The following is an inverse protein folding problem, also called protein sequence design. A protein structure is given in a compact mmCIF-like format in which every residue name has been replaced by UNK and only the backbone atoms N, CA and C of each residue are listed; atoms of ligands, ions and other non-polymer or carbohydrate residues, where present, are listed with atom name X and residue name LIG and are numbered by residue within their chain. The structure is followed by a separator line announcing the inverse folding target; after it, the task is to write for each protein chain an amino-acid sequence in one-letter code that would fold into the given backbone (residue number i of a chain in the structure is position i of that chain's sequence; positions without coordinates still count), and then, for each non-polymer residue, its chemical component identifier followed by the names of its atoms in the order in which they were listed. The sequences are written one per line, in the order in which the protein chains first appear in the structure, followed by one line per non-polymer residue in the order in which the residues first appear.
data_IF_740756662102
#
_entry.id   IF_740756662102
#
_cell.length_a   1.000
_cell.length_b   1.000
_cell.length_c   1.000
_cell.angle_alpha   90.00
_cell.angle_beta   90.00
_cell.angle_gamma   90.00
#
_symmetry.space_group_name_H-M   'P 1'
#
loop_
_entity.id
_entity.type
_entity.pdbx_description
1 polymer ?
#
# COMPACT_ATOMS: atom_id res chain seq x y z
N UNK A 1 9.22 2.81 27.28
CA UNK A 1 9.05 3.34 26.12
C UNK A 1 7.36 2.63 25.26
N UNK A 2 6.20 3.31 24.96
CA UNK A 2 5.40 2.63 24.66
C UNK A 2 5.83 2.36 23.39
N UNK A 3 5.30 1.66 22.80
CA UNK A 3 5.32 0.68 21.70
C UNK A 3 4.24 0.30 20.94
N UNK A 4 3.91 -0.01 19.58
CA UNK A 4 2.57 -0.56 19.05
C UNK A 4 3.11 -1.29 18.31
N UNK A 5 2.56 -2.51 17.99
CA UNK A 5 3.17 -3.55 16.60
C UNK A 5 1.71 -3.33 16.06
N UNK A 6 2.17 -3.19 14.73
CA UNK A 6 0.09 -3.27 14.18
C UNK A 6 0.76 -5.18 12.84
N UNK A 7 0.50 -5.67 13.84
CA UNK A 7 0.58 -7.29 13.15
C UNK A 7 -0.62 -7.88 12.18
N UNK A 8 -0.32 -8.08 10.58
CA UNK A 8 -1.07 -9.43 10.14
C UNK A 8 -0.45 -10.12 10.07
N UNK A 9 0.09 -11.07 11.20
CA UNK A 9 0.40 -12.56 11.65
C UNK A 9 -1.16 -12.81 11.78
N UNK A 10 -1.48 -14.39 11.41
CA UNK A 10 -2.93 -14.82 11.32
C UNK A 10 -2.18 -16.29 11.56
N UNK A 11 -3.06 -17.54 11.68
CA UNK A 11 -2.97 -18.99 11.75
C UNK A 11 -2.60 -19.56 10.23
N UNK A 12 -3.15 -18.40 9.05
CA UNK A 12 -2.28 -18.56 8.27
C UNK A 12 -1.41 -18.38 7.52
N UNK A 13 -0.50 -17.85 8.22
CA UNK A 13 1.01 -17.27 7.84
C UNK A 13 1.77 -17.66 9.10
N UNK A 14 2.12 -18.34 9.25
CA UNK A 14 2.92 -19.30 10.55
C UNK A 14 3.94 -18.56 10.28
N UNK A 15 4.90 -18.01 9.57
CA UNK A 15 6.22 -17.56 9.56
C UNK A 15 5.79 -16.07 10.15
N UNK A 16 4.39 -15.29 10.11
CA UNK A 16 4.70 -13.85 10.25
C UNK A 16 4.15 -14.08 12.18
N UNK A 17 3.53 -15.14 12.73
CA UNK A 17 3.67 -15.79 13.95
C UNK A 17 4.90 -15.21 14.36
N UNK A 18 5.63 -16.55 13.88
CA UNK A 18 6.87 -16.71 14.81
C UNK A 18 7.45 -15.25 14.87
N UNK A 19 7.78 -14.35 13.76
CA UNK A 19 8.32 -13.19 13.86
C UNK A 19 8.03 -12.44 14.63
N UNK A 20 6.29 -12.22 15.35
CA UNK A 20 6.36 -11.38 15.93
C UNK A 20 6.76 -12.39 17.23
N UNK A 21 6.41 -13.35 17.70
CA UNK A 21 7.19 -13.68 18.75
C UNK A 21 8.79 -13.41 18.98
N UNK A 22 9.33 -13.12 17.90
CA UNK A 22 10.97 -12.79 17.90
C UNK A 22 10.70 -11.19 18.08
N UNK A 23 10.18 -10.41 17.79
CA UNK A 23 10.36 -9.32 18.32
C UNK A 23 9.46 -9.09 19.53
N UNK A 24 8.65 -9.65 20.26
CA UNK A 24 8.47 -9.34 21.50
C UNK A 24 9.26 -9.58 22.49
N UNK A 25 9.99 -11.19 21.88
CA UNK A 25 10.84 -11.39 22.89
C UNK A 25 12.73 -10.49 22.83
N UNK A 26 12.49 -9.66 21.85
CA UNK A 26 13.59 -9.09 21.57
C UNK A 26 13.47 -7.60 22.07
N UNK A 27 11.95 -6.84 22.40
CA UNK A 27 11.91 -5.78 22.90
C UNK A 27 11.80 -6.39 24.25
N UNK A 28 11.56 -7.19 24.59
CA UNK A 28 11.35 -7.33 26.58
C UNK A 28 13.33 -7.66 26.93
N UNK A 29 13.67 -8.46 25.86
CA UNK A 29 15.10 -8.37 26.35
C UNK A 29 16.04 -7.03 26.22
N UNK A 30 15.10 -6.60 25.63
CA UNK A 30 15.48 -4.24 26.09
C UNK A 30 15.01 -3.95 26.82
N UNK A 31 13.80 -4.61 27.66
CA UNK A 31 13.56 -3.58 28.77
C UNK A 31 12.32 -2.84 28.27
N UNK A 32 11.50 -2.94 26.76
CA UNK A 32 10.63 -2.62 26.75
C UNK A 32 9.44 -3.39 27.01
N UNK A 33 8.52 -3.06 27.95
CA UNK A 33 7.96 -3.71 28.52
C UNK A 33 6.15 -2.97 28.60
N UNK A 34 6.13 -1.68 27.49
CA UNK A 34 4.83 -1.20 27.51
C UNK A 34 4.53 -1.41 25.90
N UNK A 35 4.29 -2.73 25.78
CA UNK A 35 4.24 -3.52 24.25
C UNK A 35 2.30 -3.81 23.46
N UNK A 36 1.94 -3.15 23.32
CA UNK A 36 1.00 -3.02 22.81
C UNK A 36 0.43 -3.50 21.20
N UNK A 37 0.07 -4.69 21.10
CA UNK A 37 -0.39 -5.68 19.50
C UNK A 37 -1.73 -5.37 19.20
N UNK A 38 -1.62 -5.17 18.20
CA UNK A 38 -2.66 -4.95 17.27
C UNK A 38 -2.60 -6.07 16.31
N UNK A 39 -4.01 -7.26 16.24
CA UNK A 39 -3.44 -8.52 15.31
C UNK A 39 -4.76 -8.04 14.22
N UNK A 40 -4.32 -7.54 13.28
CA UNK A 40 -5.12 -6.75 12.17
C UNK A 40 -5.55 -8.38 11.45
N UNK A 41 -5.55 -9.23 11.66
CA UNK A 41 -6.05 -10.22 10.66
C UNK A 41 -7.49 -10.32 11.39
N UNK A 42 -7.35 -11.17 12.42
CA UNK A 42 -9.02 -10.72 13.43
C UNK A 42 -9.47 -10.03 13.51
N UNK A 43 -8.64 -8.54 14.00
CA UNK A 43 -9.58 -7.14 14.62
C UNK A 43 -10.38 -6.79 13.23
N UNK A 44 -11.88 -6.75 13.80
CA UNK A 44 -12.72 -6.17 13.09
C UNK A 44 -12.67 -4.43 12.58
N UNK A 45 -12.29 -4.69 11.45
CA UNK A 45 -11.61 -2.82 10.97
C UNK A 45 -12.03 -2.52 9.33
N UNK A 46 -12.69 -1.37 9.34
CA UNK A 46 -13.01 -1.09 8.02
C UNK A 46 -11.61 -0.35 7.33
N UNK A 47 -11.65 -0.45 5.58
CA UNK A 47 -10.73 0.14 5.10
C UNK A 47 -11.65 1.84 5.26
N UNK A 48 -10.29 2.82 5.09
CA UNK A 48 -10.60 4.04 4.48
C UNK A 48 -11.38 4.51 3.42
N UNK A 49 -12.44 4.86 3.59
CA UNK A 49 -13.49 5.44 2.50
C UNK A 49 -12.48 7.11 1.87
N UNK A 50 -12.18 7.41 2.35
CA UNK A 50 -11.14 8.71 1.49
C UNK A 50 -12.12 9.78 1.71
N UNK A 51 -12.79 10.01 2.95
CA UNK A 51 -13.84 11.27 2.98
C UNK A 51 -13.38 12.82 3.85
N UNK A 52 -12.04 12.17 4.63
CA UNK A 52 -11.20 13.14 5.25
C UNK A 52 -11.60 13.56 6.20
N UNK A 53 -12.84 13.65 6.52
CA UNK A 53 -13.90 13.98 8.09
C UNK A 53 -12.98 14.34 9.16
N UNK A 54 -12.28 12.84 9.52
CA UNK A 54 -10.99 12.68 10.66
C UNK A 54 -9.81 13.61 10.43
N UNK A 55 -9.93 14.59 9.33
CA UNK A 55 -8.75 15.47 8.98
C UNK A 55 -9.53 16.63 9.35
N UNK A 56 -10.68 17.34 8.73
CA UNK A 56 -10.96 18.73 9.17
C UNK A 56 -12.30 18.31 9.66
N UNK A 57 -13.09 17.90 10.06
CA UNK A 57 -14.43 17.82 10.58
C UNK A 57 -14.44 17.42 12.05
N UNK A 58 -14.05 16.27 12.21
CA UNK A 58 -13.68 15.10 13.62
C UNK A 58 -12.34 14.99 13.61
N UNK A 59 -10.98 15.74 14.31
CA UNK A 59 -9.35 15.76 13.83
C UNK A 59 -9.34 14.32 14.97
N UNK A 60 -8.60 13.58 14.14
CA UNK A 60 -8.34 12.23 14.97
C UNK A 60 -8.95 11.47 15.26
N UNK A 61 -10.49 11.56 14.30
CA UNK A 61 -11.52 10.94 15.11
C UNK A 61 -12.09 10.04 13.89
N UNK A 62 -12.00 8.95 12.90
CA UNK A 62 -12.65 8.68 12.31
C UNK A 62 -14.36 8.06 12.43
N UNK A 63 -15.46 8.38 11.23
CA UNK A 63 -16.52 8.22 11.41
C UNK A 63 -17.18 7.47 11.49
N UNK A 64 -16.15 5.74 11.44
CA UNK A 64 -16.35 4.45 11.30
C UNK A 64 -16.68 4.07 12.52
N UNK A 65 -16.19 4.19 13.40
CA UNK A 65 -16.51 3.85 14.94
C UNK A 65 -16.43 2.83 15.19
N UNK A 66 -15.00 2.31 14.53
CA UNK A 66 -14.61 0.59 14.54
C UNK A 66 -12.76 0.59 15.46
N UNK A 67 -12.39 -0.53 15.49
CA UNK A 67 -11.23 -0.72 16.14
C UNK A 67 -10.05 0.33 16.04
N UNK A 68 -10.18 0.73 15.05
CA UNK A 68 -9.07 1.89 14.71
C UNK A 68 -9.06 3.21 15.68
N UNK A 69 -9.46 3.85 15.88
CA UNK A 69 -10.35 4.78 17.08
C UNK A 69 -9.22 4.37 18.49
N UNK A 70 -8.84 3.39 18.93
CA UNK A 70 -7.99 2.61 19.12
C UNK A 70 -6.92 2.33 19.15
N UNK A 71 -6.30 2.11 18.01
CA UNK A 71 -5.10 1.68 17.15
C UNK A 71 -5.02 3.22 16.71
N UNK A 72 -5.58 4.19 16.44
CA UNK A 72 -5.05 6.07 15.97
C UNK A 72 -4.40 6.64 17.75
N UNK A 73 -5.13 6.05 18.61
CA UNK A 73 -4.49 6.13 19.41
C UNK A 73 -3.61 5.88 20.34
N UNK A 74 -3.13 4.64 20.16
CA UNK A 74 -2.19 4.15 20.58
C UNK A 74 -1.35 4.61 19.81
N UNK A 75 -0.74 4.59 18.62
CA UNK A 75 0.08 5.16 18.01
C UNK A 75 0.29 6.29 18.46
N UNK A 76 -0.48 7.18 18.52
CA UNK A 76 -0.24 8.92 18.83
C UNK A 76 0.49 9.08 20.26
N UNK A 77 0.07 7.60 20.95
CA UNK A 77 0.92 7.96 22.46
C UNK A 77 2.23 7.00 22.48
N UNK A 78 2.49 6.78 21.41
CA UNK A 78 3.63 5.60 21.47
C UNK A 78 5.34 6.34 21.06
N UNK A 79 6.47 5.99 21.58
CA UNK A 79 7.11 6.08 21.08
C UNK A 79 8.06 5.57 19.94
N UNK A 80 7.23 4.17 19.31
CA UNK A 80 7.55 3.35 18.32
C UNK A 80 6.28 2.79 17.78
N UNK A 81 6.45 2.69 16.60
CA UNK A 81 5.48 2.26 15.70
C UNK A 81 6.02 0.94 14.55
N UNK A 82 5.67 -0.61 15.34
CA UNK A 82 6.63 -1.70 14.19
C UNK A 82 4.90 -1.95 13.48
N UNK A 83 5.17 -1.66 12.27
CA UNK A 83 4.65 -2.63 11.22
C UNK A 83 5.13 -4.10 10.86
N UNK A 84 4.28 -5.22 11.16
CA UNK A 84 5.01 -6.78 10.46
C UNK A 84 3.85 -7.41 9.81
N UNK A 85 4.51 -7.58 8.66
CA UNK A 85 3.38 -7.78 7.15
C UNK A 85 4.01 -8.83 6.43
N UNK A 86 2.72 -9.54 5.38
CA UNK A 86 3.33 -10.35 4.70
C UNK A 86 3.35 -9.35 3.83
N UNK A 87 4.76 -8.83 2.29
CA UNK A 87 4.63 -8.21 1.20
C UNK A 87 4.08 -8.85 -0.14
N UNK A 88 3.67 -7.63 -0.14
CA UNK A 88 2.64 -7.87 -1.25
C UNK A 88 3.01 -7.08 -2.40
N UNK A 89 3.21 -6.90 -3.96
CA UNK A 89 3.95 -6.36 -4.99
C UNK A 89 4.51 -4.86 -4.22
N UNK A 90 5.77 -5.45 -3.27
CA UNK A 90 7.02 -4.77 -3.01
C UNK A 90 6.34 -4.27 -2.02
N UNK A 91 4.87 -3.85 -1.28
CA UNK A 91 4.54 -3.16 -0.14
C UNK A 91 3.52 -4.04 1.22
N UNK A 92 2.16 -3.19 1.56
CA UNK A 92 1.68 -3.40 2.50
C UNK A 92 0.58 -4.39 2.27
N UNK A 93 0.40 -5.38 3.02
CA UNK A 93 -0.92 -6.44 2.38
C UNK A 93 -2.40 -5.54 2.98
N UNK A 94 -3.50 -6.01 1.90
CA UNK A 94 -4.69 -5.56 2.68
C UNK A 94 -4.81 -5.31 3.96
N UNK A 95 -4.35 -6.62 4.77
CA UNK A 95 -4.82 -6.71 5.89
C UNK A 95 -4.03 -5.53 7.14
N UNK A 96 -2.86 -4.88 6.56
CA UNK A 96 -1.92 -4.10 7.19
C UNK A 96 -2.64 -2.77 6.78
N UNK A 97 -3.04 -2.64 5.31
CA UNK A 97 -2.99 -1.33 4.83
C UNK A 97 -4.40 -0.96 4.97
N UNK A 98 -5.58 -1.60 5.78
CA UNK A 98 -6.88 -1.10 6.37
C UNK A 98 -6.27 -0.44 7.49
N UNK A 99 -5.41 -0.83 8.29
CA UNK A 99 -4.90 0.54 9.23
C UNK A 99 -4.10 2.03 9.31
N UNK A 100 -3.38 1.07 8.40
CA UNK A 100 -1.90 2.54 8.04
C UNK A 100 -3.23 3.36 7.33
N UNK A 101 -3.80 2.91 6.03
CA UNK A 101 -4.41 4.09 5.61
C UNK A 101 -5.44 5.21 6.46
N UNK A 102 -5.73 4.90 7.77
CA UNK A 102 -6.60 5.11 8.41
C UNK A 102 -5.35 6.01 9.97
N UNK A 103 -4.10 6.09 9.75
CA UNK A 103 -3.29 7.00 10.22
C UNK A 103 -3.18 8.65 9.75
N UNK A 104 -3.94 8.04 8.71
CA UNK A 104 -3.59 9.99 8.35
C UNK A 104 -4.28 10.63 9.08
N UNK A 105 -5.28 10.67 9.77
CA UNK A 105 -5.43 11.71 10.92
C UNK A 105 -4.99 12.20 11.90
N UNK A 106 -3.76 11.16 12.42
CA UNK A 106 -2.52 11.88 12.98
C UNK A 106 -1.40 12.86 12.53
N UNK A 107 -1.83 13.40 10.85
CA UNK A 107 -1.14 14.34 10.32
C UNK A 107 -2.43 15.38 10.17
N UNK A 108 -1.48 16.92 10.15
CA UNK A 108 -2.61 18.34 9.46
C UNK A 108 -2.70 18.01 7.86
N UNK A 109 -3.71 18.86 7.23
CA UNK A 109 -4.51 18.80 6.42
C UNK A 109 -3.29 19.95 5.51
N UNK A 110 -2.31 20.88 5.81
CA UNK A 110 -1.53 21.29 5.29
C UNK A 110 -0.33 21.10 5.16
N UNK A 111 0.34 21.59 3.59
CA UNK A 111 1.69 21.27 3.53
C UNK A 111 3.26 21.98 4.05
N UNK A 112 3.54 20.94 4.08
CA UNK A 112 4.99 21.89 4.23
C UNK A 112 6.06 21.11 3.50
N UNK A 113 7.24 21.65 2.87
CA UNK A 113 8.46 21.13 2.22
C UNK A 113 8.97 20.09 3.19
N UNK A 114 9.66 18.94 3.12
CA UNK A 114 10.40 17.93 3.80
C UNK A 114 11.29 17.09 2.64
N UNK A 115 12.24 16.94 2.90
CA UNK A 115 13.23 15.87 1.78
C UNK A 115 13.09 16.86 0.47
N UNK A 116 12.89 17.59 -0.02
CA UNK A 116 12.78 18.15 -1.45
C UNK A 116 11.29 18.33 -2.14
N UNK A 117 10.00 17.13 -1.40
CA UNK A 117 8.80 16.92 -2.04
C UNK A 117 8.03 17.87 -1.04
N UNK A 118 6.81 18.06 -1.30
CA UNK A 118 5.48 17.98 -0.87
C UNK A 118 5.00 17.38 0.43
N UNK A 119 4.89 17.43 1.83
CA UNK A 119 4.34 16.79 2.44
C UNK A 119 3.31 17.00 3.31
N UNK A 120 2.03 16.44 4.56
CA UNK A 120 1.41 16.97 4.97
C UNK A 120 2.21 17.16 6.42
N UNK A 121 2.26 18.47 7.03
CA UNK A 121 2.42 18.59 8.66
C UNK A 121 1.99 17.78 9.56
N UNK A 122 2.82 17.68 10.40
CA UNK A 122 2.37 17.22 11.79
C UNK A 122 1.39 17.74 12.39
N UNK A 123 0.26 16.94 13.02
CA UNK A 123 -0.87 17.53 13.73
C UNK A 123 -0.38 17.66 14.86
N UNK A 124 0.34 16.44 15.33
CA UNK A 124 0.85 17.01 17.10
C UNK A 124 2.39 17.24 16.74
N UNK A 125 3.01 17.18 18.01
CA UNK A 125 4.29 17.79 18.18
C UNK A 125 5.12 16.51 18.19
N UNK A 126 4.79 15.32 18.71
CA UNK A 126 5.35 13.94 18.75
C UNK A 126 4.86 13.23 17.99
N UNK A 127 5.81 12.53 17.32
CA UNK A 127 5.45 11.13 16.32
C UNK A 127 6.69 9.69 16.78
N UNK A 128 5.73 8.78 16.61
CA UNK A 128 6.75 7.40 16.82
C UNK A 128 7.83 6.99 16.01
N UNK A 129 8.45 6.67 16.12
CA UNK A 129 9.63 6.13 15.31
C UNK A 129 9.54 4.64 14.86
N UNK A 130 9.33 4.35 13.32
CA UNK A 130 8.76 3.94 12.27
C UNK A 130 9.43 2.21 12.21
N UNK A 131 8.92 1.66 11.80
CA UNK A 131 9.62 0.31 11.91
C UNK A 131 8.39 -0.44 10.81
N UNK A 132 9.69 -0.92 9.76
CA UNK A 132 8.85 -2.15 8.88
C UNK A 132 9.60 -3.19 8.92
N UNK A 133 8.54 -4.30 9.57
CA UNK A 133 9.63 -5.66 9.21
C UNK A 133 8.10 -6.65 8.21
N UNK A 134 8.39 -6.59 6.84
CA UNK A 134 8.11 -7.31 5.61
C UNK A 134 8.77 -9.40 5.79
N UNK A 135 7.61 -9.67 5.35
CA UNK A 135 7.77 -10.88 4.97
C UNK A 135 7.66 -11.68 3.82
N UNK A 136 8.17 -12.23 3.28
CA UNK A 136 8.20 -12.73 1.90
C UNK A 136 8.30 -14.45 2.06
N UNK A 137 7.66 -15.28 0.92
CA UNK A 137 8.26 -16.90 1.36
C UNK A 137 9.20 -17.03 0.11
N UNK A 138 9.54 -15.90 -0.89
CA UNK A 138 10.69 -16.27 -2.02
C UNK A 138 11.38 -14.83 -2.01
N UNK A 139 12.35 -14.85 -1.90
CA UNK A 139 13.11 -14.08 -2.52
C UNK A 139 12.82 -13.01 -3.42
N UNK A 140 12.19 -12.02 -3.92
CA UNK A 140 12.30 -10.76 -4.77
C UNK A 140 12.89 -9.71 -4.70
N UNK A 141 14.28 -9.45 -5.77
CA UNK A 141 14.99 -8.02 -5.73
C UNK A 141 14.29 -7.18 -5.40
N UNK A 142 13.39 -6.62 -6.65
CA UNK A 142 12.29 -5.83 -7.03
C UNK A 142 11.64 -5.41 -5.47
N UNK A 143 10.90 -6.42 -5.41
CA UNK A 143 9.75 -6.01 -4.27
C UNK A 143 10.56 -5.87 -2.65
N UNK A 144 11.95 -6.13 -2.84
CA UNK A 144 13.36 -6.14 -1.40
C UNK A 144 13.31 -4.80 -1.79
N UNK A 145 13.71 -3.82 -3.22
CA UNK A 145 13.85 -2.84 -3.08
C UNK A 145 13.12 -2.06 -2.82
N UNK A 146 11.45 -2.19 -3.45
CA UNK A 146 10.42 -1.39 -3.22
C UNK A 146 10.04 -1.32 -1.94
N UNK A 147 10.14 -2.49 -1.39
CA UNK A 147 9.91 -2.26 0.42
C UNK A 147 10.81 -1.75 0.95
N UNK A 148 11.83 -1.18 1.09
CA UNK A 148 12.89 -0.49 1.25
C UNK A 148 12.17 0.80 1.08
N UNK A 149 12.60 1.19 0.30
CA UNK A 149 11.97 2.47 -0.20
C UNK A 149 10.64 3.06 0.51
N UNK A 150 9.83 2.11 0.41
CA UNK A 150 8.39 2.39 0.94
C UNK A 150 8.26 2.93 2.39
N UNK A 151 9.06 1.93 2.86
CA UNK A 151 9.34 1.69 4.65
C UNK A 151 10.25 3.67 5.06
N UNK A 152 10.44 4.05 4.48
CA UNK A 152 11.40 5.23 4.01
C UNK A 152 10.24 6.31 3.95
N UNK A 153 9.64 6.42 2.57
CA UNK A 153 8.64 7.38 2.27
C UNK A 153 7.43 7.43 3.52
N UNK A 154 6.84 6.24 4.11
CA UNK A 154 5.91 5.51 4.94
C UNK A 154 6.47 6.77 6.28
N UNK A 155 7.45 6.03 6.55
CA UNK A 155 8.12 7.03 7.83
C UNK A 155 8.29 8.94 7.73
N UNK A 156 8.93 9.25 6.51
CA UNK A 156 8.87 10.31 5.92
C UNK A 156 7.86 11.45 6.17
N UNK A 157 7.08 10.43 5.58
CA UNK A 157 5.18 10.72 5.66
C UNK A 157 4.62 11.17 6.79
N UNK A 158 4.76 9.79 7.75
CA UNK A 158 4.69 10.06 8.88
C UNK A 158 5.49 10.83 10.36
N UNK A 159 6.05 11.93 9.76
CA UNK A 159 6.97 12.88 10.40
C UNK A 159 7.69 12.12 11.50
N UNK A 160 8.58 10.33 11.18
CA UNK A 160 9.05 9.63 12.36
C UNK A 160 9.84 10.34 12.70
N UNK A 161 10.74 10.35 13.50
CA UNK A 161 12.13 10.62 14.18
C UNK A 161 13.40 9.67 13.30
N UNK A 162 12.88 8.56 13.55
CA UNK A 162 13.91 7.42 12.95
C UNK A 162 12.84 6.43 12.49
N UNK A 163 13.70 6.05 10.92
CA UNK A 163 13.16 4.49 10.60
C UNK A 163 14.20 3.32 10.32
N UNK A 164 13.26 2.28 10.88
CA UNK A 164 14.13 1.17 10.97
C UNK A 164 13.61 0.07 9.39
N UNK A 165 14.28 -0.98 9.02
CA UNK A 165 13.55 -1.86 7.93
C UNK A 165 14.24 -3.40 7.93
N UNK A 166 13.49 -4.49 8.21
CA UNK A 166 13.73 -5.62 7.49
C UNK A 166 12.42 -6.04 6.57
N UNK A 167 13.56 -6.68 5.69
CA UNK A 167 12.28 -7.60 5.06
C UNK A 167 13.19 -9.23 4.84
N UNK A 168 12.25 -9.81 5.44
CA UNK A 168 13.10 -11.04 5.45
C UNK A 168 12.14 -12.68 4.62
N UNK A 169 12.93 -13.72 4.76
CA UNK A 169 12.72 -14.64 3.73
C UNK A 169 12.90 -16.09 4.07
N UNK A 170 12.14 -17.30 3.69
CA UNK A 170 12.25 -18.25 4.39
C UNK A 170 14.16 -19.04 4.29
N UNK A 171 14.24 -18.52 3.47
CA UNK A 171 15.37 -18.96 2.56
C UNK A 171 16.60 -19.11 3.61
N UNK A 172 16.20 -17.42 4.31
CA UNK A 172 17.57 -16.73 4.99
C UNK A 172 17.01 -17.24 7.03
N UNK A 173 16.01 -17.99 6.99
CA UNK A 173 15.54 -17.87 8.76
C UNK A 173 16.60 -17.74 9.85
N UNK A 174 17.52 -18.55 9.46
CA UNK A 174 18.53 -18.22 10.45
C UNK A 174 19.22 -17.31 10.95
N UNK A 175 19.02 -16.17 9.81
CA UNK A 175 19.17 -14.38 10.08
C UNK A 175 18.19 -13.83 10.52
N UNK A 176 17.39 -14.32 11.16
CA UNK A 176 15.79 -13.38 11.26
C UNK A 176 16.02 -12.74 12.55
N UNK A 177 16.56 -13.07 13.46
CA UNK A 177 16.47 -12.78 14.73
C UNK A 177 17.97 -11.75 14.71
N UNK A 178 18.89 -11.68 13.75
CA UNK A 178 19.72 -10.64 13.81
C UNK A 178 18.98 -9.83 12.93
N UNK A 179 18.79 -9.95 11.94
CA UNK A 179 18.15 -8.74 11.28
C UNK A 179 16.93 -8.17 11.80
N UNK A 180 15.91 -8.20 12.38
CA UNK A 180 14.85 -7.88 13.61
C UNK A 180 15.90 -6.96 14.69
N UNK A 181 16.94 -7.64 15.25
CA UNK A 181 17.90 -6.31 15.86
C UNK A 181 18.27 -5.44 15.22
N UNK A 182 19.06 -5.84 14.25
CA UNK A 182 19.33 -4.17 13.09
C UNK A 182 18.22 -3.74 13.03
N UNK A 183 17.12 -3.77 12.86
CA UNK A 183 16.18 -2.74 12.44
C UNK A 183 15.81 -2.41 13.32
N UNK A 184 15.50 -2.47 14.86
CA UNK A 184 15.00 -2.05 15.79
C UNK A 184 16.51 -1.08 16.44
N UNK A 185 17.20 -1.53 16.40
CA UNK A 185 18.83 -0.78 16.72
C UNK A 185 19.12 0.34 15.21
N UNK A 186 18.18 0.87 14.16
CA UNK A 186 17.75 1.48 13.37
C UNK A 186 18.19 2.82 13.77
N UNK A 187 19.35 3.51 13.39
CA UNK A 187 19.27 5.29 13.43
C UNK A 187 18.78 6.42 12.48
N UNK A 188 18.81 5.80 11.29
CA UNK A 188 18.25 6.09 10.12
C UNK A 188 17.23 7.30 10.30
N UNK A 189 17.61 8.65 9.64
CA UNK A 189 16.47 9.18 9.64
C UNK A 189 15.95 9.33 8.06
N UNK A 190 14.09 9.15 7.91
CA UNK A 190 13.58 8.75 6.97
C UNK A 190 13.69 10.23 5.88
N UNK A 191 13.68 9.40 4.62
CA UNK A 191 14.20 11.04 3.46
C UNK A 191 15.40 11.09 3.38
N UNK A 192 16.71 10.38 3.92
CA UNK A 192 18.21 11.45 3.91
C UNK A 192 18.36 10.91 2.83
N UNK A 193 17.90 9.81 1.67
CA UNK A 193 18.12 9.31 0.38
C UNK A 193 17.36 9.56 -0.81
N UNK A 194 16.88 11.03 -0.30
CA UNK A 194 15.60 11.65 -1.25
C UNK A 194 16.43 12.29 -1.53
N UNK A 195 16.51 12.36 -2.72
CA UNK A 195 17.40 13.55 -3.39
C UNK A 195 16.32 13.75 -4.90
N UNK A 196 16.83 14.83 -5.37
CA UNK A 196 15.87 15.33 -6.52
C UNK A 196 16.02 14.71 -7.19
N UNK A 197 14.51 14.24 -7.97
CA UNK A 197 14.35 12.99 -9.52
C UNK A 197 14.27 13.75 -10.55
N UNK A 198 15.12 14.89 -11.03
CA UNK A 198 14.94 15.48 -12.05
C UNK A 198 14.53 14.70 -12.99
N UNK A 199 15.54 14.25 -12.95
CA UNK A 199 16.06 12.29 -14.43
C UNK A 199 14.33 12.04 -14.26
N UNK A 200 14.06 11.78 -13.20
CA UNK A 200 12.35 10.95 -12.83
C UNK A 200 11.57 11.54 -13.67
N UNK A 201 11.43 12.84 -12.70
CA UNK A 201 10.57 14.05 -13.70
C UNK A 201 10.84 14.46 -15.08
N UNK A 202 11.67 14.23 -15.58
CA UNK A 202 11.80 15.06 -16.83
C UNK A 202 11.66 13.57 -18.31
N UNK A 203 11.65 12.05 -17.33
CA UNK A 203 11.71 10.92 -18.12
C UNK A 203 9.81 10.97 -18.15
N UNK A 204 9.20 11.17 -16.73
CA UNK A 204 7.66 11.22 -16.55
C UNK A 204 7.14 12.72 -17.63
N UNK A 205 8.22 13.59 -18.00
CA UNK A 205 6.94 14.69 -18.44
C UNK A 205 7.42 14.23 -20.31
N UNK A 206 8.50 13.60 -20.79
CA UNK A 206 8.89 12.90 -21.84
C UNK A 206 7.69 11.98 -22.21
N UNK A 207 7.08 11.06 -21.17
CA UNK A 207 6.72 9.77 -21.45
C UNK A 207 5.06 10.65 -21.40
N UNK A 208 4.72 12.16 -20.90
CA UNK A 208 3.40 11.75 -20.99
C UNK A 208 3.25 13.25 -22.20
N UNK A 209 4.53 13.81 -22.98
CA UNK A 209 4.79 14.88 -23.72
C UNK A 209 4.65 13.90 -25.08
N UNK A 210 5.49 12.71 -25.20
CA UNK A 210 5.96 11.90 -26.07
C UNK A 210 4.92 11.56 -27.61
N UNK A 211 5.55 11.43 -28.37
CA UNK A 211 5.09 11.01 -29.73
C UNK A 211 4.51 9.53 -29.74
N UNK A 212 3.05 9.36 -29.89
CA UNK A 212 2.82 7.74 -30.16
C UNK A 212 3.32 7.18 -30.27
N UNK A 213 3.80 6.18 -29.35
CA UNK A 213 4.78 4.87 -29.10
C UNK A 213 4.19 4.37 -30.43
N UNK A 214 5.50 3.46 -31.30
CA UNK A 214 5.30 2.83 -32.32
C UNK A 214 3.81 1.50 -32.22
N UNK A 215 3.38 1.03 -33.34
CA UNK A 215 1.83 0.86 -33.02
C UNK A 215 2.00 -0.83 -32.53
N UNK A 216 1.63 -0.52 -31.80
CA UNK A 216 1.22 -1.87 -30.86
C UNK A 216 0.93 -2.95 -31.84
N UNK A 217 1.64 -4.25 -31.79
CA UNK A 217 1.26 -5.21 -33.01
C UNK A 217 -0.40 -5.45 -33.06
N UNK A 218 -1.04 -5.87 -32.19
CA UNK A 218 -2.28 -5.86 -32.05
C UNK A 218 -2.92 -5.06 -30.47
N UNK A 219 -4.08 -4.43 -31.04
CA UNK A 219 -4.80 -3.72 -29.82
C UNK A 219 -5.54 -4.78 -28.52
N UNK A 220 -5.79 -4.49 -27.53
CA UNK A 220 -6.71 -5.35 -26.68
C UNK A 220 -8.06 -5.54 -26.89
N UNK A 221 -8.39 -6.88 -26.82
CA UNK A 221 -10.03 -7.10 -27.66
C UNK A 221 -10.93 -7.26 -26.44
N UNK A 222 -9.78 -7.50 -24.77
CA UNK A 222 -10.89 -7.18 -23.40
C UNK A 222 -10.00 -6.28 -22.65
N UNK A 223 -10.32 -5.03 -21.93
CA UNK A 223 -10.01 -4.32 -21.22
C UNK A 223 -10.73 -4.16 -19.52
N UNK A 224 -10.40 -4.24 -18.69
CA UNK A 224 -10.31 -4.43 -17.50
C UNK A 224 -10.05 -3.41 -16.80
N UNK A 225 -11.05 -2.51 -16.71
CA UNK A 225 -10.14 -1.22 -15.70
C UNK A 225 -10.93 -1.72 -14.27
N UNK A 226 -10.15 -1.72 -13.00
CA UNK A 226 -10.28 -1.51 -11.91
C UNK A 226 -9.70 -0.18 -11.06
N UNK A 227 -11.19 0.10 -10.86
CA UNK A 227 -11.27 1.45 -10.00
C UNK A 227 -10.88 1.50 -8.31
N UNK A 228 -9.44 1.73 -7.86
CA UNK A 228 -8.75 1.71 -6.82
C UNK A 228 -9.75 2.35 -5.63
N UNK A 229 -10.48 3.32 -6.21
CA UNK A 229 -11.22 4.37 -5.00
C UNK A 229 -11.90 3.88 -4.38
N UNK A 230 -12.15 3.87 -2.74
CA UNK A 230 -13.06 3.60 -2.37
C UNK A 230 -14.36 4.64 -2.04
N UNK A 231 -14.54 5.66 -2.71
CA UNK A 231 -15.54 7.01 -2.96
C UNK A 231 -16.47 6.30 -3.60
N UNK A 232 -17.96 6.70 -3.13
CA UNK A 232 -19.19 6.24 -3.92
C UNK A 232 -18.68 6.34 -5.76
N UNK A 233 -19.83 5.48 -6.42
CA UNK A 233 -19.59 5.37 -7.63
C UNK A 233 -19.97 6.40 -8.31
N UNK A 234 -19.80 7.53 -9.34
CA UNK A 234 -19.40 8.51 -10.15
C UNK A 234 -18.96 9.64 -9.88
N UNK A 235 -18.19 9.56 -8.69
CA UNK A 235 -17.69 10.37 -7.57
C UNK A 235 -15.59 10.71 -7.34
N UNK A 236 -15.45 9.37 -8.14
CA UNK A 236 -13.86 9.72 -7.93
C UNK A 236 -13.01 9.99 -8.92
N UNK A 237 -12.13 10.96 -9.21
CA UNK A 237 -11.07 10.98 -9.82
C UNK A 237 -10.70 9.93 -10.41
N UNK A 238 -10.61 8.89 -9.78
CA UNK A 238 -9.96 7.61 -11.16
C UNK A 238 -10.96 6.71 -11.80
N UNK A 239 -12.20 6.86 -11.52
CA UNK A 239 -13.32 6.23 -11.93
C UNK A 239 -13.71 7.35 -13.70
N UNK A 240 -13.23 8.45 -13.46
CA UNK A 240 -13.60 9.55 -13.86
C UNK A 240 -12.59 9.26 -15.44
N UNK A 241 -11.49 9.31 -14.50
CA UNK A 241 -10.08 9.48 -16.00
C UNK A 241 -9.96 7.74 -16.42
N UNK A 242 -11.29 6.73 -15.33
CA UNK A 242 -11.07 5.10 -16.30
C UNK A 242 -12.14 5.51 -17.02
N UNK A 243 -12.95 6.17 -16.88
CA UNK A 243 -14.53 6.43 -17.88
C UNK A 243 -13.93 6.85 -19.46
N UNK A 244 -13.40 7.86 -19.58
CA UNK A 244 -12.65 8.65 -20.05
C UNK A 244 -11.58 7.97 -21.01
N UNK A 245 -10.83 7.09 -20.62
CA UNK A 245 -9.95 5.89 -21.39
C UNK A 245 -10.99 4.81 -21.70
N UNK A 246 -11.74 4.45 -21.35
CA UNK A 246 -12.56 3.74 -21.85
C UNK A 246 -13.60 3.86 -22.68
N UNK A 247 -14.22 4.64 -22.84
CA UNK A 247 -14.75 5.51 -24.37
C UNK A 247 -13.55 5.18 -25.55
N UNK A 248 -12.71 5.40 -25.13
CA UNK A 248 -11.49 5.74 -26.49
C UNK A 248 -11.03 4.13 -26.94
N UNK A 249 -11.08 3.17 -25.77
CA UNK A 249 -10.34 1.60 -25.82
C UNK A 249 -12.35 0.87 -26.70
N UNK A 250 -13.39 1.51 -26.38
CA UNK A 250 -14.79 1.19 -27.00
C UNK A 250 -14.90 1.50 -28.66
N UNK A 251 -14.24 2.99 -28.31
CA UNK A 251 -14.23 3.55 -30.47
C UNK A 251 -13.09 2.68 -31.11
N UNK A 252 -12.10 2.11 -30.27
CA UNK A 252 -10.93 1.20 -30.95
C UNK A 252 -11.46 -0.41 -31.31
N UNK A 253 -12.57 -0.68 -30.71
CA UNK A 253 -13.76 -1.99 -30.49
C UNK A 253 -13.21 -2.73 -29.72
N UNK A 254 -12.63 -2.57 -28.66
CA UNK A 254 -12.44 -3.55 -27.36
C UNK A 254 -13.47 -3.36 -26.61
N UNK A 255 -13.84 -4.72 -26.00
CA UNK A 255 -14.85 -5.09 -24.41
C UNK A 255 -14.24 -4.57 -23.59
N UNK A 256 -15.16 -3.39 -22.71
CA UNK A 256 -14.53 -2.75 -21.76
C UNK A 256 -15.47 -3.28 -20.66
N UNK A 257 -15.06 -3.41 -19.21
CA UNK A 257 -15.40 -3.64 -18.05
C UNK A 257 -14.64 -2.97 -17.17
N UNK A 258 -15.62 -2.34 -16.18
CA UNK A 258 -15.41 -1.73 -14.91
C UNK A 258 -15.41 -2.34 -13.73
N UNK A 259 -14.76 -2.42 -13.16
CA UNK A 259 -14.73 -2.89 -11.45
C UNK A 259 -14.09 -2.16 -10.34
N UNK A 260 -15.10 -1.99 -9.85
CA UNK A 260 -14.91 -0.84 -8.46
C UNK A 260 -14.18 -2.07 -7.24
N UNK A 261 -13.44 -1.39 -6.46
CA UNK A 261 -12.41 -2.42 -5.61
C UNK A 261 -13.22 -2.65 -4.20
N UNK A 262 -14.39 -2.17 -4.02
CA UNK A 262 -15.57 -2.57 -2.87
C UNK A 262 -16.53 -3.89 -3.37
N UNK A 263 -16.28 -4.12 -5.16
CA UNK A 263 -17.21 -5.31 -5.49
C UNK A 263 -15.90 -6.61 -4.95
N UNK A 264 -14.91 -6.61 -4.48
CA UNK A 264 -13.91 -7.66 -4.09
C UNK A 264 -13.52 -8.28 -2.47
N UNK A 265 -14.49 -6.91 -1.97
CA UNK A 265 -14.77 -6.92 -0.19
C UNK A 265 -15.42 -8.45 0.36
N UNK A 266 -16.32 -9.11 -0.65
CA UNK A 266 -17.13 -10.32 0.19
C UNK A 266 -16.76 -11.17 -0.90
N UNK A 267 -16.39 -12.66 -0.02
CA UNK A 267 -16.16 -13.81 -0.49
C UNK A 267 -18.08 -14.86 -1.46
N UNK A 268 -18.30 -13.94 -2.44
CA UNK A 268 -19.45 -14.41 -2.75
C UNK A 268 -19.27 -14.31 -4.41
N UNK A 269 -20.18 -14.95 -5.08
CA UNK A 269 -20.45 -15.06 -6.44
C UNK A 269 -19.88 -13.93 -7.40
N UNK A 270 -20.76 -12.89 -6.87
CA UNK A 270 -20.19 -11.59 -7.80
C UNK A 270 -18.73 -10.95 -7.59
N UNK A 271 -18.25 -11.50 -6.43
CA UNK A 271 -16.46 -10.83 -6.41
C UNK A 271 -15.89 -11.99 -6.76
N UNK A 272 -16.05 -13.36 -6.73
CA UNK A 272 -14.95 -14.17 -7.69
C UNK A 272 -15.64 -13.88 -9.48
N UNK A 273 -16.68 -13.29 -10.06
CA UNK A 273 -17.07 -13.14 -11.09
C UNK A 273 -16.27 -11.93 -11.69
N UNK A 274 -16.30 -11.20 -10.83
CA UNK A 274 -15.52 -9.73 -10.93
C UNK A 274 -13.68 -10.57 -11.07
N UNK A 275 -13.41 -10.87 -9.94
CA UNK A 275 -12.33 -11.60 -10.18
C UNK A 275 -11.77 -12.35 -11.58
N UNK A 276 -12.12 -13.12 -11.76
CA UNK A 276 -12.39 -13.79 -13.01
C UNK A 276 -12.10 -13.51 -14.13
N UNK A 277 -13.47 -11.94 -14.10
CA UNK A 277 -13.37 -10.92 -15.25
C UNK A 277 -11.84 -10.14 -15.52
N UNK A 278 -11.29 -9.39 -14.55
CA UNK A 278 -9.86 -8.92 -14.46
C UNK A 278 -9.40 -9.93 -14.93
N UNK A 279 -9.25 -10.99 -14.42
CA UNK A 279 -8.03 -12.06 -14.18
C UNK A 279 -7.62 -12.70 -15.89
N UNK A 280 -8.93 -12.65 -16.37
CA UNK A 280 -8.71 -12.99 -17.48
C UNK A 280 -8.87 -12.12 -19.12
N UNK A 281 -8.77 -10.83 -18.85
CA UNK A 281 -8.69 -9.93 -19.80
C UNK A 281 -7.23 -9.42 -20.21
N UNK A 282 -7.38 -9.40 -21.62
CA UNK A 282 -5.99 -8.80 -22.37
C UNK A 282 -5.08 -7.83 -22.20
N UNK A 283 -6.09 -6.97 -21.00
CA UNK A 283 -5.27 -5.50 -20.75
C UNK A 283 -6.51 -4.90 -19.55
N UNK A 284 -5.66 -5.02 -17.91
CA UNK A 284 -6.33 -4.77 -16.88
C UNK A 284 -5.61 -3.04 -16.68
N UNK A 285 -6.23 -2.72 -16.23
CA UNK A 285 -5.85 -0.84 -16.07
C UNK A 285 -6.42 -0.87 -14.39
N UNK A 286 -5.06 -0.34 -13.91
CA UNK A 286 -5.60 -0.28 -11.92
C UNK A 286 -5.57 1.48 -12.39
N UNK A 287 -6.77 2.02 -12.16
CA UNK A 287 -7.02 3.07 -11.67
C UNK A 287 -7.29 3.58 -10.09
N UNK A 288 -6.53 4.25 -9.60
CA UNK A 288 -6.50 4.38 -8.33
C UNK A 288 -5.48 5.38 -7.25
N UNK A 289 -6.44 5.84 -6.69
CA UNK A 289 -5.81 6.90 -5.52
C UNK A 289 -3.93 6.41 -5.24
N UNK A 290 -2.81 7.37 -4.79
CA UNK A 290 -2.22 7.10 -3.78
C UNK A 290 -2.10 7.08 -2.21
N UNK A 291 -2.59 6.19 -1.61
CA UNK A 291 -2.16 6.25 -0.03
C UNK A 291 -0.78 5.85 0.01
N UNK A 292 -0.33 7.43 0.70
CA UNK A 292 0.97 6.96 1.78
C UNK A 292 1.92 6.22 1.01
N UNK A 293 2.51 6.68 -0.04
CA UNK A 293 3.27 6.37 -1.53
C UNK A 293 3.05 4.84 -1.73
N UNK A 294 1.53 4.03 -1.61
CA UNK A 294 1.28 2.89 -1.72
C UNK A 294 -0.10 2.91 -2.42
N UNK A 295 -0.34 1.34 -3.27
CA UNK A 295 -2.33 1.72 -3.23
C UNK A 295 -2.94 1.56 -1.91
N UNK A 296 -3.97 2.16 -2.05
CA UNK A 296 -4.92 1.98 -0.94
C UNK A 296 -5.35 0.64 -0.38
N UNK A 297 -5.67 0.21 0.34
CA UNK A 297 -5.96 -1.37 1.16
C UNK A 297 -7.20 -1.72 -0.16
N UNK A 298 -7.89 -0.68 -0.54
CA UNK A 298 -9.28 -1.68 -1.71
C UNK A 298 -8.51 -1.95 -3.05
N UNK A 299 -7.44 -1.20 -3.40
CA UNK A 299 -6.53 -1.61 -4.69
C UNK A 299 -6.10 -2.52 -4.63
N UNK A 300 -4.49 -2.91 -3.20
CA UNK A 300 -4.04 -3.92 -2.87
C UNK A 300 -4.96 -5.47 -2.84
N UNK A 301 -6.09 -4.84 -1.69
CA UNK A 301 -7.14 -6.45 -2.45
C UNK A 301 -7.43 -7.04 -3.54
N UNK A 302 -7.96 -6.39 -4.09
CA UNK A 302 -8.03 -6.68 -5.78
C UNK A 302 -7.18 -7.46 -6.09
N UNK A 303 -5.81 -6.66 -5.90
CA UNK A 303 -4.68 -7.41 -6.78
C UNK A 303 -4.22 -8.36 -6.24
N UNK A 304 -4.49 -8.77 -4.72
CA UNK A 304 -3.95 -10.02 -4.30
C UNK A 304 -5.03 -11.06 -4.34
N UNK A 305 -6.41 -11.07 -4.49
CA UNK A 305 -7.22 -11.32 -5.33
C UNK A 305 -7.03 -12.36 -6.44
N UNK A 306 -6.83 -11.12 -7.56
CA UNK A 306 -6.31 -11.68 -8.73
C UNK A 306 -5.18 -12.46 -9.06
N UNK A 307 -4.41 -12.22 -8.11
CA UNK A 307 -3.30 -12.87 -8.15
C UNK A 307 -3.18 -14.63 -7.65
N UNK A 308 -4.00 -14.23 -6.35
CA UNK A 308 -4.63 -15.83 -6.18
C UNK A 308 -4.95 -16.22 -6.83
N UNK A 309 -6.37 -16.09 -7.63
CA UNK A 309 -6.48 -16.89 -9.10
C UNK A 309 -5.61 -17.29 -10.18
N UNK A 310 -4.92 -15.84 -10.10
CA UNK A 310 -3.65 -16.46 -11.61
C UNK A 310 -3.44 -17.86 -11.04
N UNK A 311 -2.51 -17.45 -9.92
CA UNK A 311 -1.36 -18.68 -9.16
C UNK A 311 -2.59 -20.08 -9.29
N UNK A 312 -3.74 -20.07 -9.20
CA UNK A 312 -4.22 -21.28 -9.05
C UNK A 312 -5.19 -22.02 -10.45
N UNK A 313 -5.17 -20.83 -11.26
CA UNK A 313 -5.90 -21.21 -12.76
C UNK A 313 -5.05 -21.96 -13.58
N UNK A 314 -5.98 -23.12 -14.33
CA UNK A 314 -5.31 -23.15 -15.56
C UNK A 314 -4.48 -22.64 -16.37
N UNK A 315 -3.28 -22.57 -17.30
CA UNK A 315 -3.16 -21.74 -18.08
C UNK A 315 -4.15 -21.67 -19.30
N UNK A 316 -4.54 -22.40 -19.48
CA UNK A 316 -6.05 -22.35 -20.54
C UNK A 316 -7.18 -21.61 -20.23
N UNK A 317 -7.08 -21.25 -18.83
CA UNK A 317 -8.16 -20.26 -18.65
C UNK A 317 -7.55 -18.68 -18.49
N UNK A 318 -6.66 -18.66 -18.58
CA UNK A 318 -5.93 -17.49 -18.67
C UNK A 318 -5.17 -16.71 -20.03
N UNK A 319 -5.33 -15.50 -20.40
CA UNK A 319 -4.90 -15.20 -21.72
C UNK A 319 -3.52 -15.45 -21.56
N UNK A 320 -3.04 -15.38 -23.01
CA UNK A 320 -1.93 -15.90 -23.29
C UNK A 320 -0.51 -14.66 -23.02
N UNK A 321 -1.36 -13.47 -23.55
CA UNK A 321 -0.51 -12.60 -23.22
C UNK A 321 -1.01 -11.52 -21.94
N UNK A 322 -1.47 -11.49 -20.97
CA UNK A 322 -1.78 -10.40 -20.21
C UNK A 322 -1.04 -9.24 -20.41
N UNK A 323 -1.93 -8.31 -20.38
CA UNK A 323 -0.81 -6.99 -20.24
C UNK A 323 -1.71 -6.19 -19.13
N UNK A 324 -0.88 -5.45 -18.46
CA UNK A 324 -1.06 -4.52 -17.45
C UNK A 324 -0.52 -2.95 -16.89
N UNK A 325 -1.67 -2.14 -16.52
CA UNK A 325 -0.83 -0.97 -16.72
C UNK A 325 -1.72 -0.31 -15.60
N UNK A 326 -0.93 0.48 -15.12
CA UNK A 326 -1.69 1.31 -14.00
C UNK A 326 -1.53 3.25 -13.70
N UNK A 327 -2.73 3.76 -13.29
CA UNK A 327 -2.91 4.94 -13.60
C UNK A 327 -3.21 5.31 -11.75
N UNK A 328 -2.07 6.11 -11.62
CA UNK A 328 -2.18 6.20 -10.05
C UNK A 328 -2.49 8.00 -10.06
N UNK A 329 -3.66 8.58 -9.37
CA UNK A 329 -3.91 9.71 -8.76
C UNK A 329 -3.28 10.17 -7.38
N UNK A 330 -2.05 10.84 -7.84
CA UNK A 330 -1.25 11.61 -7.02
C UNK A 330 -1.87 12.96 -6.15
N UNK A 331 -1.85 12.98 -5.00
CA UNK A 331 -2.56 14.46 -4.47
C UNK A 331 -1.70 15.82 -4.50
N UNK A 332 0.01 15.20 -4.86
CA UNK A 332 0.58 16.03 -4.79
C UNK A 332 1.15 16.37 -5.82
N UNK A 333 1.87 17.41 -5.92
CA UNK A 333 2.44 17.98 -6.93
C UNK A 333 3.89 16.99 -7.65
N UNK A 334 5.05 16.97 -6.81
CA UNK A 334 5.47 15.97 -7.57
C UNK A 334 5.32 14.55 -7.68
N UNK A 335 5.71 13.89 -9.17
CA UNK A 335 5.58 12.66 -9.34
C UNK A 335 6.08 11.68 -8.41
N UNK A 336 7.32 12.33 -8.16
CA UNK A 336 8.17 11.83 -6.94
C UNK A 336 7.08 10.69 -5.73
N UNK A 337 5.99 11.20 -5.42
CA UNK A 337 5.44 10.61 -4.74
C UNK A 337 4.67 8.83 -5.56
N UNK A 338 4.77 8.79 -6.53
CA UNK A 338 4.59 7.46 -7.51
C UNK A 338 5.39 6.21 -7.03
N UNK A 339 6.92 6.72 -6.87
CA UNK A 339 7.92 5.78 -7.39
C UNK A 339 7.48 4.44 -6.74
N UNK A 340 7.26 4.07 -5.65
CA UNK A 340 6.97 3.51 -4.97
C UNK A 340 5.32 1.99 -5.37
N UNK A 341 4.91 3.00 -5.95
CA UNK A 341 3.16 2.41 -6.40
C UNK A 341 3.58 2.05 -7.93
N UNK A 342 4.58 2.21 -8.83
CA UNK A 342 4.87 2.15 -9.91
C UNK A 342 5.73 1.86 -10.73
N UNK A 343 6.65 1.07 -9.64
CA UNK A 343 8.26 -0.21 -10.06
C UNK A 343 8.06 -0.65 -10.19
#
# INVERSE_FOLDING_TARGET
MPTVVLSAASPQLPELEELLAMVLAKLEKRGETDVRVFDLATTKLAYCQGEFDCWVKTPGVCRTHDAEQAIVQAVHDADKVILLDAVTFGGHSYTLKRAQDRLICLLSPFFSKRAVLTHHDGRYDRMPSFYALGWMAEADPEASFTWRMLADANALNMLAPRVGVALLENSSRHGWRSAIGTMLDSEDVPGRDLVSRERLHAALVEAASGEPLASIAEPPRTVAFVIGSAKPKGTSTSENLARAMGDRFEKDGARVQYHFATEFLHEGVPSMVATKAVASADLTILATPLYVDAFPALATHVLERVAALRASAPRSDLPLRPRFAALVNCGFPEAEHIRTALR
#
